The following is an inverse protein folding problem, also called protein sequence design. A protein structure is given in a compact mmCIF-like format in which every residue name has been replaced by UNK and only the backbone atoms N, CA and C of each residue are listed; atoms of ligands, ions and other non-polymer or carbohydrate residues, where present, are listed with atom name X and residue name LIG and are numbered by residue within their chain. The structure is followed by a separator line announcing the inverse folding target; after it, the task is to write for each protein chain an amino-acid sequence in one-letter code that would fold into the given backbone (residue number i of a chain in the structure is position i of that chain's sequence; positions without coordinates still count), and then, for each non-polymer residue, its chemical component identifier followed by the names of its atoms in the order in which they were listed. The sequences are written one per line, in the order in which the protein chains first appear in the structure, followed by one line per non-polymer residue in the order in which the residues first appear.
data_IF_199865146482
#
_entry.id   IF_199865146482
#
_cell.length_a   1.000
_cell.length_b   1.000
_cell.length_c   1.000
_cell.angle_alpha   90.00
_cell.angle_beta   90.00
_cell.angle_gamma   90.00
#
_symmetry.space_group_name_H-M   'P 1'
#
loop_
_entity.id
_entity.type
_entity.pdbx_description
1 polymer ?
#
# COMPACT_ATOMS: atom_id res chain seq x y z
N UNK A 1 14.58 0.11 0.49
CA UNK A 1 15.17 -1.21 0.47
C UNK A 1 14.50 -1.78 2.21
N UNK A 2 14.37 -3.36 2.52
CA UNK A 2 13.32 -3.69 3.42
C UNK A 2 14.52 -4.67 4.35
N UNK A 3 14.05 -4.85 5.81
CA UNK A 3 14.86 -5.88 6.13
C UNK A 3 14.31 -6.87 6.64
N UNK A 4 12.70 -7.21 5.96
CA UNK A 4 11.97 -8.20 6.42
C UNK A 4 11.04 -8.02 7.91
N UNK A 5 11.69 -7.45 8.41
CA UNK A 5 10.80 -7.13 9.85
C UNK A 5 9.77 -6.23 9.84
N UNK A 6 8.68 -6.52 10.15
CA UNK A 6 6.77 -6.07 9.80
C UNK A 6 7.12 -5.72 11.16
N UNK A 7 6.78 -4.05 10.63
CA UNK A 7 6.59 -3.29 11.87
C UNK A 7 4.76 -2.84 12.56
N UNK A 8 4.15 -3.59 11.56
CA UNK A 8 2.34 -3.34 11.87
C UNK A 8 1.64 -4.00 11.33
N UNK A 9 0.53 -4.32 11.55
CA UNK A 9 -0.68 -4.85 10.63
C UNK A 9 -1.51 -3.89 10.19
N UNK A 10 -1.84 -3.39 8.99
CA UNK A 10 -2.83 -2.27 8.31
C UNK A 10 -4.09 -3.10 7.90
N UNK A 11 -4.72 -2.42 8.11
CA UNK A 11 -6.34 -3.04 7.02
C UNK A 11 -6.91 -2.35 6.39
N UNK A 12 -6.93 -3.32 4.96
CA UNK A 12 -7.47 -2.80 3.70
C UNK A 12 -8.66 -2.43 4.05
N UNK A 13 -9.14 -1.00 3.33
CA UNK A 13 -10.62 -0.29 4.26
C UNK A 13 -11.28 0.39 2.58
N UNK A 14 -10.70 0.17 1.51
CA UNK A 14 -10.89 0.05 0.07
C UNK A 14 -9.73 -0.25 -1.11
N UNK A 15 -10.45 -0.44 -2.20
CA UNK A 15 -10.00 -0.52 -3.55
C UNK A 15 -11.18 0.02 -4.25
N UNK A 16 -9.96 0.77 -5.26
CA UNK A 16 -11.23 1.52 -6.57
C UNK A 16 -10.41 0.90 -7.76
N UNK A 17 -10.95 0.49 -8.69
CA UNK A 17 -10.47 -0.15 -10.33
C UNK A 17 -10.26 0.67 -10.85
N UNK A 18 -9.20 1.66 -11.28
CA UNK A 18 -9.00 2.19 -12.21
C UNK A 18 -8.47 1.39 -13.98
N UNK A 19 -8.61 2.02 -14.81
CA UNK A 19 -8.56 1.39 -15.89
C UNK A 19 -6.96 0.84 -15.92
N UNK A 20 -5.97 1.63 -15.61
CA UNK A 20 -4.54 1.10 -16.13
C UNK A 20 -3.95 0.93 -14.11
N UNK A 21 -4.47 1.45 -13.07
CA UNK A 21 -3.79 1.08 -11.96
C UNK A 21 -5.49 0.91 -11.11
N UNK A 22 -5.13 -0.07 -10.07
CA UNK A 22 -6.02 -0.09 -8.89
C UNK A 22 -5.91 0.66 -7.58
N UNK A 23 -6.14 1.65 -7.32
CA UNK A 23 -5.56 2.60 -6.03
C UNK A 23 -6.29 1.59 -4.62
N UNK A 24 -5.35 1.46 -3.96
CA UNK A 24 -5.35 0.68 -2.48
C UNK A 24 -5.41 1.11 -1.12
N UNK A 25 -6.78 1.89 -0.93
CA UNK A 25 -6.60 2.09 0.76
C UNK A 25 -6.91 1.37 1.55
N UNK A 26 -4.98 1.86 2.78
CA UNK A 26 -4.82 0.62 3.87
C UNK A 26 -4.98 1.80 4.69
N UNK A 27 -5.97 1.50 5.89
CA UNK A 27 -5.24 2.42 7.74
C UNK A 27 -4.75 1.55 8.50
N UNK A 28 -3.33 1.90 8.19
CA UNK A 28 -1.99 1.51 8.41
C UNK A 28 -2.17 2.06 10.24
N UNK A 29 -1.58 1.19 11.18
CA UNK A 29 -1.33 1.83 12.70
C UNK A 29 -0.53 2.92 12.89
N UNK A 30 0.71 3.14 12.03
CA UNK A 30 1.35 4.41 12.32
C UNK A 30 2.09 4.58 11.13
N UNK A 31 1.73 5.88 10.98
CA UNK A 31 2.24 6.63 9.75
C UNK A 31 3.03 7.90 10.17
N UNK A 32 4.10 7.57 11.47
CA UNK A 32 4.70 8.62 11.78
C UNK A 32 5.97 8.98 10.88
N UNK A 33 6.20 9.87 10.40
CA UNK A 33 7.25 10.08 9.88
C UNK A 33 6.71 9.58 7.89
N UNK A 34 5.72 9.49 7.79
CA UNK A 34 5.59 9.21 6.39
C UNK A 34 4.59 10.06 5.52
N UNK A 35 5.81 10.11 4.23
CA UNK A 35 5.23 11.39 3.66
C UNK A 35 4.65 10.50 1.64
N UNK A 36 4.29 11.37 1.45
CA UNK A 36 3.74 10.88 -0.21
C UNK A 36 5.07 10.85 -0.62
N UNK A 37 4.99 9.44 -1.73
CA UNK A 37 5.86 9.00 -2.55
C UNK A 37 7.22 8.38 -2.08
N UNK A 38 6.85 7.90 -0.20
CA UNK A 38 8.13 7.10 0.91
C UNK A 38 7.15 5.27 0.13
N UNK A 39 8.22 4.95 0.35
CA UNK A 39 7.94 3.26 -0.10
C UNK A 39 7.31 2.42 1.12
N UNK A 40 6.32 1.91 1.36
CA UNK A 40 6.04 1.00 2.05
C UNK A 40 6.06 -0.23 1.75
N UNK A 41 6.35 -1.04 2.07
CA UNK A 41 5.98 -2.53 2.35
C UNK A 41 4.57 -3.13 2.85
N UNK A 42 4.30 -3.66 1.93
CA UNK A 42 2.52 -4.21 1.64
C UNK A 42 2.81 -6.09 1.69
N UNK A 43 3.03 -6.90 2.72
CA UNK A 43 2.89 -8.46 2.45
C UNK A 43 4.12 -8.84 1.67
N UNK A 44 5.31 -7.87 1.73
CA UNK A 44 6.63 -7.58 0.90
C UNK A 44 6.35 -7.26 -0.14
N UNK A 45 5.62 -6.22 -0.61
CA UNK A 45 5.53 -5.84 -2.21
C UNK A 45 5.72 -4.36 -2.27
N UNK A 46 6.46 -3.65 -2.08
CA UNK A 46 7.19 -2.60 -2.38
C UNK A 46 6.20 -1.76 -2.93
N UNK A 47 5.57 -0.71 -2.44
CA UNK A 47 4.47 0.32 -2.89
C UNK A 47 4.55 1.67 -2.69
N UNK A 48 3.98 2.77 -3.49
CA UNK A 48 4.19 3.91 -3.61
C UNK A 48 3.41 4.67 -2.43
N UNK A 49 3.12 5.62 -1.17
CA UNK A 49 2.37 6.02 -1.00
C UNK A 49 1.95 7.54 -2.02
N UNK A 50 0.76 6.72 -2.03
CA UNK A 50 0.17 8.04 -3.12
C UNK A 50 -0.91 9.31 -2.74
N UNK A 51 -1.17 9.12 -1.40
CA UNK A 51 -2.21 9.61 -0.69
C UNK A 51 -1.88 9.73 0.62
N UNK A 52 -2.22 10.55 1.61
CA UNK A 52 -2.08 10.24 3.14
C UNK A 52 -2.95 11.08 4.11
N UNK A 53 -4.30 10.25 4.26
CA UNK A 53 -5.43 11.15 4.88
C UNK A 53 -5.10 10.81 6.30
N UNK A 54 -4.56 11.23 7.13
CA UNK A 54 -4.66 10.42 8.58
C UNK A 54 -3.83 9.40 8.62
N UNK A 55 -4.19 8.48 9.07
CA UNK A 55 -3.95 7.33 9.20
C UNK A 55 -4.34 5.85 8.10
N UNK A 56 -5.10 6.77 6.55
CA UNK A 56 -5.32 6.05 5.63
C UNK A 56 -4.40 6.28 4.50
N UNK A 57 -3.23 5.53 4.32
CA UNK A 57 -3.19 5.57 2.84
C UNK A 57 -3.19 4.69 1.53
N UNK A 58 -3.12 5.74 0.68
CA UNK A 58 -3.41 5.27 -0.78
C UNK A 58 -1.86 5.14 -1.38
N UNK A 59 -2.42 3.43 -2.05
CA UNK A 59 -1.35 2.82 -2.72
C UNK A 59 -1.94 2.76 -4.86
N UNK A 60 -1.11 3.29 -5.21
CA UNK A 60 -1.15 2.84 -7.13
C UNK A 60 -0.97 1.45 -7.54
N UNK A 61 -1.21 -0.04 -8.03
CA UNK A 61 -1.03 -1.00 -7.83
C UNK A 61 -1.34 -1.07 -9.67
N UNK A 62 -0.24 -1.38 -10.27
CA UNK A 62 -0.57 -1.96 -11.46
C UNK A 62 -1.17 -3.80 -11.44
N UNK A 63 -2.26 -4.32 -12.33
CA UNK A 63 -2.77 -4.92 -12.27
C UNK A 63 -1.50 -6.46 -12.40
N UNK A 64 -0.40 -6.20 -13.06
CA UNK A 64 0.62 -7.25 -12.99
C UNK A 64 1.07 -7.51 -11.57
N UNK A 65 1.04 -6.70 -10.93
CA UNK A 65 1.14 -6.60 -9.54
C UNK A 65 0.12 -7.51 -8.53
N UNK A 66 -0.95 -7.42 -8.78
CA UNK A 66 -1.66 -7.40 -8.11
C UNK A 66 -2.09 -9.20 -8.66
N UNK A 67 -1.95 -9.62 -9.70
CA UNK A 67 -1.85 -10.99 -10.66
C UNK A 67 -0.27 -11.99 -10.01
N UNK A 68 0.72 -11.29 -9.79
CA UNK A 68 1.63 -11.77 -9.53
C UNK A 68 1.98 -11.91 -7.98
N UNK A 69 1.51 -11.11 -7.13
CA UNK A 69 1.43 -11.25 -5.62
C UNK A 69 0.17 -11.67 -4.67
N UNK A 70 0.52 -11.49 -3.81
CA UNK A 70 -0.34 -12.24 -2.49
C UNK A 70 -2.19 -10.85 -2.85
N UNK A 71 -1.21 -9.78 -2.79
CA UNK A 71 -2.16 -8.64 -2.96
C UNK A 71 -3.75 -8.69 -3.85
N UNK A 72 -3.51 -9.57 -5.13
CA UNK A 72 -5.21 -9.76 -5.91
C UNK A 72 -5.63 -10.81 -5.03
N UNK A 73 -5.69 -11.04 -3.84
CA UNK A 73 -6.04 -12.39 -3.67
C UNK A 73 -7.24 -11.69 -2.64
#
# INVERSE_FOLDING_TARGET
MFTGIVQGKGKLIGLEKGQEVQTLTVQLPDVTGLERGASVALNGVCLTATDIAGNHVAFDVIPETLERTILGR
#
